data_IF_427849743859
#
_entry.id   IF_427849743859
#
_cell.length_a   1.000
_cell.length_b   1.000
_cell.length_c   1.000
_cell.angle_alpha   90.00
_cell.angle_beta   90.00
_cell.angle_gamma   90.00
#
_symmetry.space_group_name_H-M   'P 1'
#
loop_
_entity.id
_entity.type
_entity.pdbx_description
1 polymer ?
#
# COMPACT_ATOMS: atom_id res chain seq x y z
N UNK A 1 3.45 -95.27 -4.82
CA UNK A 1 4.64 -93.77 -4.45
C UNK A 1 4.55 -92.96 -4.77
N UNK A 2 3.68 -91.72 -4.25
CA UNK A 2 2.75 -90.80 -4.82
C UNK A 2 3.80 -89.32 -4.21
N UNK A 3 4.19 -88.66 -4.99
CA UNK A 3 4.80 -87.46 -4.52
C UNK A 3 3.77 -86.26 -4.65
N UNK A 4 3.08 -85.89 -3.73
CA UNK A 4 1.96 -84.79 -3.77
C UNK A 4 2.82 -83.11 -3.89
N UNK A 5 2.98 -82.40 -4.72
CA UNK A 5 3.50 -81.35 -4.64
C UNK A 5 2.76 -80.45 -4.58
N UNK A 6 3.28 -79.64 -3.53
CA UNK A 6 2.45 -78.28 -2.33
C UNK A 6 2.49 -76.97 -3.80
N UNK A 7 1.68 -76.15 -3.88
CA UNK A 7 1.78 -75.22 -4.23
C UNK A 7 1.63 -74.11 -3.27
N UNK A 8 2.30 -72.30 -3.81
CA UNK A 8 2.12 -72.05 -2.30
C UNK A 8 1.13 -70.87 -2.83
N UNK A 9 0.40 -70.53 -1.80
CA UNK A 9 -0.46 -69.74 -1.56
C UNK A 9 -0.14 -68.31 -1.94
N UNK A 10 -0.14 -68.00 -3.04
CA UNK A 10 -0.01 -66.26 -3.02
C UNK A 10 -0.93 -65.25 -2.64
N UNK A 11 -0.54 -64.60 -1.17
CA UNK A 11 -1.78 -63.66 -0.57
C UNK A 11 -1.43 -62.36 -1.06
N UNK A 12 -2.35 -62.15 -1.70
CA UNK A 12 -2.55 -60.24 -2.73
C UNK A 12 -2.99 -59.90 -1.34
N UNK A 13 -2.29 -59.06 -0.83
CA UNK A 13 -2.81 -58.02 0.11
C UNK A 13 -3.41 -56.66 -0.65
N UNK A 14 -4.88 -56.75 -0.58
CA UNK A 14 -5.34 -55.63 -0.95
C UNK A 14 -5.18 -54.54 0.26
N UNK A 15 -4.20 -53.49 -0.29
CA UNK A 15 -3.99 -52.39 0.44
C UNK A 15 -5.69 -51.29 -0.13
N UNK A 16 -6.65 -52.12 0.99
CA UNK A 16 -7.62 -50.76 0.72
C UNK A 16 -7.20 -49.09 1.19
N UNK A 17 -6.69 -48.72 0.22
CA UNK A 17 -6.84 -47.12 0.71
C UNK A 17 -8.12 -46.54 1.07
N UNK A 18 -8.20 -46.46 2.86
CA UNK A 18 -9.42 -45.64 2.87
C UNK A 18 -8.70 -44.56 2.62
N UNK A 19 -9.81 -43.90 1.79
CA UNK A 19 -9.89 -42.51 1.70
C UNK A 19 -10.64 -41.89 2.80
N UNK A 20 -10.32 -41.80 3.82
CA UNK A 20 -10.96 -40.67 4.91
C UNK A 20 -12.12 -39.70 4.08
N UNK A 21 -13.59 -39.64 4.10
CA UNK A 21 -13.96 -38.28 3.90
C UNK A 21 -13.90 -37.34 4.52
N UNK A 22 -13.29 -37.19 5.48
CA UNK A 22 -13.21 -35.87 6.47
C UNK A 22 -11.87 -35.28 6.15
N UNK A 23 -11.43 -36.15 5.58
CA UNK A 23 -10.11 -34.95 4.78
C UNK A 23 -10.09 -33.71 4.23
N UNK A 24 -11.77 -33.93 3.42
CA UNK A 24 -12.11 -32.45 2.49
C UNK A 24 -12.58 -31.81 3.35
N UNK A 25 -11.89 -30.27 3.27
CA UNK A 25 -12.31 -28.77 3.97
C UNK A 25 -12.41 -29.08 5.89
N UNK A 26 -11.42 -29.09 5.67
CA UNK A 26 -11.12 -28.38 6.83
C UNK A 26 -10.62 -26.63 6.52
N UNK A 27 -11.24 -25.72 6.06
CA UNK A 27 -11.18 -24.45 6.66
C UNK A 27 -10.76 -24.22 7.76
N UNK A 28 -9.58 -24.15 8.48
CA UNK A 28 -9.32 -24.00 9.64
C UNK A 28 -10.30 -22.50 9.72
N UNK A 29 -11.41 -22.52 10.40
CA UNK A 29 -12.20 -21.29 11.23
C UNK A 29 -11.69 -21.42 11.95
N UNK A 30 -10.43 -19.77 11.85
CA UNK A 30 -10.00 -19.55 12.50
C UNK A 30 -11.19 -18.08 13.22
N UNK A 31 -11.63 -18.14 14.58
CA UNK A 31 -12.74 -17.88 14.93
C UNK A 31 -12.38 -15.94 14.99
N UNK A 32 -10.88 -15.90 15.01
CA UNK A 32 -10.07 -14.05 14.67
C UNK A 32 -9.73 -13.70 13.48
N UNK A 33 -10.53 -14.84 12.06
CA UNK A 33 -10.59 -14.78 10.88
C UNK A 33 -11.33 -14.11 10.26
N UNK A 34 -11.79 -12.77 10.36
CA UNK A 34 -12.86 -12.38 9.60
C UNK A 34 -12.70 -12.27 8.24
N UNK A 35 -14.04 -13.61 7.99
CA UNK A 35 -13.89 -14.05 6.53
C UNK A 35 -13.27 -13.98 5.54
N UNK A 36 -12.58 -14.57 5.19
CA UNK A 36 -11.22 -14.51 4.59
C UNK A 36 -11.89 -13.64 2.99
N UNK A 37 -12.65 -14.19 2.37
CA UNK A 37 -13.43 -13.95 1.42
C UNK A 37 -13.65 -12.76 0.60
N UNK A 38 -13.74 -11.60 1.85
CA UNK A 38 -14.07 -10.10 1.73
C UNK A 38 -13.03 -9.09 2.05
N UNK A 39 -11.91 -9.36 2.49
CA UNK A 39 -10.50 -8.70 2.22
C UNK A 39 -9.46 -8.83 1.65
N UNK A 40 -10.13 -9.64 0.18
CA UNK A 40 -9.18 -9.59 -0.88
C UNK A 40 -9.68 -8.40 -2.12
N UNK A 41 -8.30 -7.26 -2.34
CA UNK A 41 -8.80 -6.59 -3.63
C UNK A 41 -8.83 -7.22 -4.70
N UNK A 42 -9.68 -7.07 -5.93
CA UNK A 42 -9.50 -7.46 -7.47
C UNK A 42 -8.22 -6.40 -8.23
N UNK A 43 -7.83 -6.83 -8.34
CA UNK A 43 -6.76 -6.39 -9.03
C UNK A 43 -6.97 -6.08 -10.52
N UNK A 44 -7.51 -5.23 -10.78
CA UNK A 44 -8.19 -4.55 -12.38
C UNK A 44 -6.68 -4.47 -13.44
N UNK A 45 -5.88 -3.87 -13.15
CA UNK A 45 -5.10 -3.12 -14.23
C UNK A 45 -3.54 -3.46 -13.14
N UNK A 46 -1.97 -3.75 -13.68
CA UNK A 46 -1.10 -3.59 -13.23
C UNK A 46 0.25 -2.74 -14.34
N UNK A 47 0.89 -1.36 -14.12
CA UNK A 47 1.84 -0.66 -14.49
C UNK A 47 2.85 -0.79 -14.49
N UNK A 48 4.05 -0.95 -14.82
CA UNK A 48 5.10 -0.42 -14.13
C UNK A 48 5.93 0.62 -13.72
N UNK A 49 6.27 0.74 -12.94
CA UNK A 49 7.63 1.92 -12.40
C UNK A 49 8.34 2.26 -13.27
N UNK A 50 8.63 3.46 -13.75
CA UNK A 50 10.03 3.94 -14.70
C UNK A 50 11.04 3.60 -14.15
N UNK A 51 11.05 3.82 -12.21
CA UNK A 51 12.53 3.80 -11.12
C UNK A 51 11.72 2.51 -10.40
N UNK A 52 13.28 2.09 -9.29
CA UNK A 52 13.09 1.14 -9.03
C UNK A 52 12.46 0.77 -7.82
N UNK A 53 12.31 1.86 -6.76
CA UNK A 53 11.72 2.28 -5.92
C UNK A 53 10.79 3.12 -5.30
N UNK A 54 9.76 2.30 -5.99
CA UNK A 54 8.63 3.48 -6.00
C UNK A 54 8.46 3.40 -4.52
N UNK A 55 7.87 4.58 -4.07
CA UNK A 55 7.32 4.54 -2.52
C UNK A 55 6.26 5.40 -2.73
N UNK A 56 6.01 7.14 -2.68
CA UNK A 56 4.90 7.88 -2.80
C UNK A 56 4.28 7.72 -3.94
N UNK A 57 2.66 7.46 -3.69
CA UNK A 57 1.71 7.46 -5.18
C UNK A 57 0.69 8.89 -4.65
N UNK A 58 -0.01 9.66 -6.11
CA UNK A 58 -0.84 10.72 -6.30
C UNK A 58 -1.51 10.47 -7.42
N UNK A 59 -2.65 11.24 -7.08
CA UNK A 59 -3.68 11.21 -8.47
C UNK A 59 -4.03 13.06 -8.61
N UNK A 60 -3.23 13.31 -9.86
CA UNK A 60 -3.80 15.33 -9.86
C UNK A 60 -4.99 14.96 -10.50
N UNK A 61 -5.69 14.16 -11.01
CA UNK A 61 -7.15 14.58 -11.71
C UNK A 61 -7.19 13.45 -13.61
N UNK A 62 -5.85 13.51 -13.83
CA UNK A 62 -5.31 12.95 -15.14
C UNK A 62 -4.00 11.99 -14.87
N UNK A 63 -3.25 11.87 -14.36
CA UNK A 63 -1.83 11.55 -14.17
C UNK A 63 -1.54 10.39 -12.49
N UNK A 64 -0.81 9.88 -12.89
CA UNK A 64 -0.78 8.93 -11.14
C UNK A 64 1.02 9.40 -11.05
N UNK A 65 1.07 10.51 -10.32
CA UNK A 65 2.41 10.67 -9.65
C UNK A 65 3.14 9.59 -8.85
N UNK A 66 4.36 9.01 -8.89
CA UNK A 66 5.15 8.14 -8.35
C UNK A 66 6.79 8.27 -7.92
N UNK A 67 6.68 8.80 -6.70
CA UNK A 67 7.84 9.19 -5.74
C UNK A 67 8.72 7.93 -6.04
N UNK A 68 9.67 8.43 -6.56
CA UNK A 68 10.86 7.18 -6.20
C UNK A 68 11.79 7.14 -5.81
N UNK A 69 11.96 6.41 -4.53
CA UNK A 69 13.07 6.76 -3.11
C UNK A 69 14.80 6.78 -3.12
N UNK A 70 14.58 6.09 -4.54
CA UNK A 70 16.54 5.65 -5.33
C UNK A 70 17.03 7.23 -5.80
N UNK A 71 16.18 7.78 -7.32
CA UNK A 71 16.52 8.26 -7.73
C UNK A 71 15.77 9.47 -7.36
N UNK A 72 15.46 9.84 -6.22
CA UNK A 72 14.33 10.60 -5.60
C UNK A 72 13.77 12.34 -7.08
N UNK A 73 13.54 11.12 -7.53
CA UNK A 73 12.49 11.50 -8.63
C UNK A 73 11.02 11.50 -8.44
N UNK A 74 10.12 12.57 -9.12
CA UNK A 74 8.49 12.24 -8.81
C UNK A 74 8.10 12.16 -10.21
N UNK A 75 7.94 10.98 -10.86
CA UNK A 75 7.10 10.54 -12.26
C UNK A 75 5.47 10.96 -11.98
N UNK A 76 5.48 11.76 -13.37
CA UNK A 76 3.74 11.00 -13.78
C UNK A 76 3.57 10.33 -14.97
N UNK A 77 2.67 9.38 -14.38
CA UNK A 77 2.42 7.98 -15.53
C UNK A 77 1.05 8.39 -15.99
N UNK A 78 1.08 7.96 -16.93
CA UNK A 78 -0.48 7.41 -17.54
C UNK A 78 -0.80 6.36 -16.82
N UNK A 79 -2.03 6.23 -16.55
CA UNK A 79 -2.63 5.41 -15.72
C UNK A 79 -3.33 4.34 -16.15
N UNK A 80 -3.34 4.32 -17.44
CA UNK A 80 -3.56 2.69 -18.40
C UNK A 80 -2.40 2.06 -18.62
N UNK A 81 -1.48 2.54 -18.95
CA UNK A 81 -0.17 2.01 -19.17
C UNK A 81 0.98 1.98 -18.80
N UNK A 82 1.06 2.89 -17.80
CA UNK A 82 2.25 3.28 -17.37
C UNK A 82 3.67 4.04 -18.02
N UNK A 83 3.10 4.46 -19.17
CA UNK A 83 3.93 5.18 -19.75
C UNK A 83 4.08 6.54 -19.09
N UNK A 84 5.53 7.09 -19.29
CA UNK A 84 6.06 8.29 -18.70
C UNK A 84 5.64 9.65 -19.03
N UNK A 85 4.83 10.52 -18.31
CA UNK A 85 4.35 11.57 -19.35
C UNK A 85 5.13 13.01 -18.71
N UNK A 86 5.57 12.55 -17.62
CA UNK A 86 6.92 14.34 -16.60
C UNK A 86 7.61 13.28 -15.63
N UNK A 87 9.06 14.01 -15.73
CA UNK A 87 9.40 14.08 -14.55
C UNK A 87 9.69 15.12 -13.43
N UNK A 88 9.97 15.34 -12.71
CA UNK A 88 10.16 16.60 -11.51
C UNK A 88 11.44 15.91 -10.85
N UNK A 89 12.68 16.21 -10.75
CA UNK A 89 13.52 16.19 -9.45
C UNK A 89 13.16 16.73 -7.93
N UNK A 90 13.29 15.98 -6.96
CA UNK A 90 12.83 16.48 -6.14
C UNK A 90 13.35 17.12 -5.22
N UNK A 91 13.47 18.09 -4.81
CA UNK A 91 14.44 19.42 -3.58
C UNK A 91 15.03 18.61 -2.36
N UNK A 92 14.80 17.79 -2.40
CA UNK A 92 15.42 16.46 -0.97
C UNK A 92 15.45 15.01 -1.50
N UNK A 93 16.40 14.63 -0.50
CA UNK A 93 16.85 13.51 -0.97
C UNK A 93 15.99 12.50 0.13
N UNK A 94 15.78 11.10 -0.32
CA UNK A 94 15.30 9.96 0.34
C UNK A 94 13.95 10.55 0.76
N UNK A 95 13.42 10.52 -0.90
CA UNK A 95 11.65 10.99 -1.51
C UNK A 95 10.81 9.48 -0.64
N UNK A 96 10.13 10.11 0.30
CA UNK A 96 8.87 8.47 0.57
C UNK A 96 7.77 9.00 0.12
N UNK A 97 6.76 10.30 0.71
CA UNK A 97 5.84 10.08 -0.27
C UNK A 97 5.85 11.58 -1.20
N UNK A 98 4.49 11.51 -1.42
CA UNK A 98 3.34 12.51 -2.31
C UNK A 98 1.90 12.76 -2.41
N UNK A 99 1.78 13.82 -2.07
CA UNK A 99 0.61 14.11 -2.37
C UNK A 99 -0.07 15.28 -3.45
N UNK A 100 -0.89 15.27 -3.94
CA UNK A 100 -1.52 16.68 -4.74
C UNK A 100 -2.33 17.18 -4.03
N UNK A 101 -2.78 18.60 -3.98
CA UNK A 101 -3.67 19.57 -2.89
C UNK A 101 -5.05 19.93 -4.13
N UNK A 102 -4.46 19.19 -5.53
CA UNK A 102 -5.79 20.23 -6.16
C UNK A 102 -5.34 20.75 -7.45
N UNK A 103 -3.91 21.65 -6.68
CA UNK A 103 -2.85 22.60 -7.84
C UNK A 103 -1.34 21.87 -8.01
N UNK A 104 -0.72 21.71 -6.36
CA UNK A 104 0.73 21.45 -6.80
C UNK A 104 0.85 20.03 -5.91
N UNK A 105 2.37 19.57 -6.03
CA UNK A 105 2.32 18.56 -5.33
C UNK A 105 3.09 18.64 -3.85
N UNK A 106 2.80 17.90 -2.92
CA UNK A 106 3.50 17.91 -1.43
C UNK A 106 4.24 16.49 -1.45
N UNK A 107 5.47 17.03 -0.80
CA UNK A 107 6.05 15.92 -1.05
C UNK A 107 6.58 15.94 0.47
N UNK A 108 7.11 14.59 1.19
CA UNK A 108 7.98 14.54 2.19
C UNK A 108 9.21 13.81 1.79
N UNK A 109 10.36 13.09 3.32
CA UNK A 109 11.22 12.44 3.28
C UNK A 109 11.51 11.94 4.47
N UNK A 110 12.17 10.57 4.44
CA UNK A 110 12.48 9.84 5.25
C UNK A 110 13.33 10.63 6.34
N UNK A 111 14.40 11.40 5.29
CA UNK A 111 15.70 12.14 6.08
C UNK A 111 14.96 13.46 6.95
N UNK A 112 13.72 13.38 7.64
CA UNK A 112 13.73 14.70 8.34
C UNK A 112 11.78 14.91 8.54
N UNK A 113 11.90 16.14 8.94
CA UNK A 113 10.74 16.87 9.76
C UNK A 113 10.12 17.61 8.68
N UNK A 114 10.85 17.93 7.05
CA UNK A 114 10.08 18.86 6.28
C UNK A 114 9.55 18.42 5.56
N UNK A 115 8.38 19.13 4.71
CA UNK A 115 7.79 18.88 4.03
C UNK A 115 7.59 20.22 2.73
N UNK A 116 7.97 19.71 1.30
CA UNK A 116 7.85 20.69 0.49
C UNK A 116 6.20 20.68 -0.29
N UNK A 117 5.98 22.01 -0.84
CA UNK A 117 4.75 22.10 -1.96
C UNK A 117 5.61 22.75 -2.84
N UNK A 118 5.42 21.67 -4.13
CA UNK A 118 6.35 21.80 -5.21
C UNK A 118 5.48 22.18 -6.48
N UNK A 119 5.48 22.99 -7.42
CA UNK A 119 4.99 23.16 -8.43
C UNK A 119 4.52 22.00 -9.50
N UNK A 120 3.54 21.62 -9.94
CA UNK A 120 3.29 20.50 -10.20
C UNK A 120 4.01 20.53 -11.99
N UNK A 121 4.02 21.82 -12.48
CA UNK A 121 4.77 21.95 -13.97
C UNK A 121 6.29 22.37 -13.66
N UNK A 122 6.90 22.69 -12.78
CA UNK A 122 8.13 23.10 -12.66
C UNK A 122 9.09 22.61 -11.77
N UNK A 123 8.63 21.70 -10.57
CA UNK A 123 9.42 21.59 -9.32
C UNK A 123 10.20 22.59 -8.24
N UNK A 124 9.37 23.72 -8.93
CA UNK A 124 10.26 24.66 -8.04
C UNK A 124 9.53 25.00 -6.80
N UNK A 125 10.17 25.20 -5.68
CA UNK A 125 9.45 25.48 -4.71
C UNK A 125 8.16 26.16 -4.06
N UNK A 126 7.29 26.01 -3.77
CA UNK A 126 6.15 27.02 -3.58
C UNK A 126 6.22 26.69 -1.96
N UNK A 127 6.37 26.30 -1.41
CA UNK A 127 6.03 26.15 0.21
C UNK A 127 6.96 25.17 0.93
N UNK A 128 7.31 25.27 2.16
CA UNK A 128 7.95 24.93 3.21
C UNK A 128 7.35 24.42 4.34
N UNK A 129 7.46 23.45 4.88
CA UNK A 129 6.50 23.08 6.43
C UNK A 129 7.73 22.58 7.20
N UNK A 130 8.41 23.29 8.39
CA UNK A 130 8.79 22.32 9.05
C UNK A 130 8.12 22.24 10.32
N UNK A 131 7.72 20.90 10.55
CA UNK A 131 7.59 20.14 11.81
C UNK A 131 8.25 20.12 12.86
N UNK A 132 9.44 20.33 13.20
CA UNK A 132 10.44 20.51 13.78
C UNK A 132 10.87 18.70 14.22
N UNK A 133 10.23 17.87 14.13
CA UNK A 133 10.58 16.35 14.89
C UNK A 133 10.04 15.47 14.11
N UNK A 134 10.45 14.53 13.35
CA UNK A 134 9.48 13.45 12.86
C UNK A 134 10.39 12.55 11.16
N UNK A 135 10.34 11.77 11.20
CA UNK A 135 10.85 10.59 9.87
C UNK A 135 9.26 10.40 8.93
N UNK A 136 9.63 10.99 8.14
CA UNK A 136 7.95 10.78 7.22
C UNK A 136 7.85 10.30 6.13
N UNK A 137 6.90 9.08 5.81
CA UNK A 137 7.17 8.20 5.40
C UNK A 137 6.01 7.93 4.27
N UNK A 138 4.81 8.57 4.31
CA UNK A 138 4.02 9.00 3.40
C UNK A 138 3.10 10.03 3.78
N UNK A 139 2.27 10.57 2.54
CA UNK A 139 1.68 11.56 3.07
C UNK A 139 0.52 11.37 1.98
N UNK A 140 -0.26 11.72 2.54
CA UNK A 140 -2.05 12.36 1.75
C UNK A 140 -2.75 13.88 1.84
N UNK A 141 -3.42 14.53 1.11
CA UNK A 141 -4.21 15.37 1.40
C UNK A 141 -5.26 15.30 1.43
N UNK A 142 -6.25 15.54 2.27
CA UNK A 142 -7.49 15.63 2.38
C UNK A 142 -8.45 16.33 3.54
N UNK A 143 -9.31 16.69 3.17
CA UNK A 143 -10.50 16.99 4.16
C UNK A 143 -9.51 18.56 4.51
N UNK A 144 -8.87 19.00 3.36
CA UNK A 144 -8.45 20.33 4.15
C UNK A 144 -7.45 20.46 4.56
N UNK A 145 -6.31 18.99 4.89
CA UNK A 145 -5.15 19.17 5.75
C UNK A 145 -4.28 18.01 5.26
N UNK A 146 -2.93 18.34 5.43
CA UNK A 146 -1.91 16.92 5.16
C UNK A 146 -1.93 15.81 6.03
N UNK A 147 -2.22 14.40 6.03
CA UNK A 147 -1.67 14.02 6.69
C UNK A 147 -0.67 12.64 6.64
N UNK A 148 0.12 12.64 7.63
CA UNK A 148 1.47 12.32 7.45
C UNK A 148 1.78 11.04 8.19
N UNK A 149 2.32 10.12 7.24
CA UNK A 149 2.65 8.82 8.41
C UNK A 149 4.46 9.53 8.93
N UNK A 150 4.35 9.40 10.35
CA UNK A 150 5.71 9.68 11.26
C UNK A 150 6.19 7.87 11.34
N UNK A 151 7.38 7.88 11.05
CA UNK A 151 7.83 6.15 11.34
C UNK A 151 8.00 6.83 12.69
N UNK A 152 9.14 7.61 13.19
CA UNK A 152 9.69 7.95 14.80
C UNK A 152 8.60 7.98 15.54
N UNK A 153 7.28 8.71 15.39
CA UNK A 153 6.42 8.32 16.69
C UNK A 153 5.01 6.85 16.14
N UNK A 154 5.53 6.66 15.16
CA UNK A 154 4.45 5.78 15.32
C UNK A 154 2.96 6.19 14.95
N UNK A 155 2.52 7.62 14.93
CA UNK A 155 1.62 7.74 14.45
C UNK A 155 1.44 8.77 12.77
N UNK A 156 0.07 8.04 12.50
CA UNK A 156 -0.85 9.85 11.56
C UNK A 156 -0.83 10.83 12.26
N UNK A 157 -0.52 11.77 11.70
CA UNK A 157 -0.80 13.56 12.19
C UNK A 157 -1.17 14.19 11.01
N UNK A 158 -2.68 14.80 11.27
CA UNK A 158 -3.33 15.93 10.57
C UNK A 158 -2.31 17.02 11.07
N UNK A 159 -1.98 17.81 9.63
CA UNK A 159 -1.12 18.93 9.90
C UNK A 159 -2.06 20.22 8.63
N UNK A 160 -2.42 20.67 9.67
CA UNK A 160 -2.51 22.51 8.51
C UNK A 160 -1.44 22.49 7.48
N UNK A 161 -2.23 22.94 6.26
CA UNK A 161 -1.05 22.67 5.29
C UNK A 161 -0.69 24.44 4.80
N UNK A 162 -1.26 25.01 5.44
CA UNK A 162 -0.94 26.19 5.66
C UNK A 162 0.38 26.76 6.81
N UNK A 163 0.31 26.29 8.04
CA UNK A 163 0.76 26.75 9.20
C UNK A 163 1.97 25.38 9.48
N UNK A 164 1.80 24.57 8.94
CA UNK A 164 2.69 23.34 9.65
C UNK A 164 1.95 22.77 10.63
N UNK A 165 0.65 23.75 11.56
CA UNK A 165 0.40 23.15 13.13
C UNK A 165 0.34 21.46 12.85
N UNK A 166 0.30 20.89 13.64
CA UNK A 166 -0.24 19.49 14.16
C UNK A 166 -2.03 19.47 15.08
N UNK A 167 -2.83 19.23 14.08
CA UNK A 167 -3.76 19.50 14.43
C UNK A 167 -4.72 18.46 15.11
N UNK A 168 -4.19 17.03 14.71
CA UNK A 168 -4.51 15.89 15.37
C UNK A 168 -3.52 15.06 15.08
N UNK A 169 -3.65 13.99 15.87
CA UNK A 169 -2.46 12.57 15.60
C UNK A 169 -3.26 11.33 16.09
N UNK A 170 -3.05 10.33 15.42
CA UNK A 170 -3.59 8.79 16.66
C UNK A 170 -2.44 8.31 15.96
N UNK A 171 -2.30 6.65 16.71
CA UNK A 171 -1.62 5.73 16.87
C UNK A 171 -1.86 5.00 15.09
N UNK A 172 -0.60 4.49 14.36
CA UNK A 172 -0.71 3.72 13.35
C UNK A 172 -1.44 2.54 13.87
N UNK A 173 -2.58 1.52 12.86
CA UNK A 173 -3.05 0.64 13.56
C UNK A 173 -2.01 -0.88 13.10
N UNK A 174 -1.10 -0.46 12.22
CA UNK A 174 -0.20 -2.02 11.55
C UNK A 174 0.68 -1.18 12.62
N UNK A 175 2.55 -1.60 11.87
CA UNK A 175 3.50 -1.59 12.46
C UNK A 175 4.09 -0.85 12.08
N UNK A 176 4.12 -0.13 10.79
CA UNK A 176 4.14 0.98 10.05
C UNK A 176 3.54 1.41 8.79
N UNK A 177 3.34 2.81 8.04
CA UNK A 177 2.61 3.12 7.56
C UNK A 177 4.05 3.32 6.34
N UNK A 178 3.74 2.80 4.79
CA UNK A 178 4.33 2.99 4.22
C UNK A 178 3.60 3.82 3.05
N UNK A 179 2.49 3.92 2.82
CA UNK A 179 1.44 4.80 2.04
C UNK A 179 0.47 5.22 2.84
N UNK A 180 -0.52 6.14 2.12
CA UNK A 180 -1.28 6.70 2.78
C UNK A 180 -2.15 7.48 1.41
N UNK A 181 -3.53 7.08 1.42
CA UNK A 181 -3.88 7.85 -0.04
C UNK A 181 -5.83 8.24 1.30
N UNK A 182 -6.41 9.47 0.24
CA UNK A 182 -7.76 9.61 1.01
C UNK A 182 -8.75 9.31 -0.30
N UNK A 183 -10.23 8.88 0.46
CA UNK A 183 -11.01 8.43 -0.62
C UNK A 183 -12.29 9.23 -0.49
N UNK A 184 -12.15 10.67 0.07
CA UNK A 184 -13.16 11.65 0.44
C UNK A 184 -13.90 11.26 1.49
N UNK A 185 -13.92 10.60 2.33
CA UNK A 185 -14.46 9.71 3.62
C UNK A 185 -13.63 9.13 5.15
N UNK A 186 -12.09 8.59 4.07
CA UNK A 186 -12.00 7.80 5.37
C UNK A 186 -10.12 8.04 4.37
N UNK A 187 -9.33 6.85 5.22
CA UNK A 187 -7.83 7.03 4.88
C UNK A 187 -7.83 5.77 4.49
N UNK A 188 -7.03 5.14 3.98
CA UNK A 188 -6.05 3.73 3.46
C UNK A 188 -4.54 4.07 3.37
N UNK A 189 -3.94 3.23 4.38
CA UNK A 189 -3.36 2.95 4.67
C UNK A 189 -2.46 2.15 4.39
N UNK A 190 -1.20 1.84 3.40
CA UNK A 190 -0.36 0.55 3.34
C UNK A 190 0.71 0.38 4.40
N UNK A 191 1.24 -0.79 5.12
CA UNK A 191 1.69 -1.68 5.80
C UNK A 191 2.75 -2.42 5.00
N UNK A 192 4.15 -2.21 4.87
CA UNK A 192 4.53 -3.04 4.13
C UNK A 192 5.19 -4.54 5.14
N UNK A 193 5.20 -4.37 6.57
CA UNK A 193 5.66 -5.23 7.45
C UNK A 193 4.81 -6.33 7.55
N UNK A 194 3.09 -6.16 7.72
CA UNK A 194 2.15 -6.63 7.97
C UNK A 194 1.79 -6.97 6.45
N UNK A 195 2.23 -6.54 5.31
CA UNK A 195 1.58 -6.76 3.52
C UNK A 195 0.14 -6.64 3.95
N UNK A 196 -0.23 -5.71 4.50
CA UNK A 196 -1.98 -5.24 5.07
C UNK A 196 -2.07 -3.36 4.41
N UNK A 197 -3.37 -3.71 3.46
CA UNK A 197 -3.54 -2.52 3.85
C UNK A 197 -5.06 -2.09 4.53
N UNK A 198 -4.69 -0.79 4.96
CA UNK A 198 -5.66 -0.60 5.95
C UNK A 198 -7.08 0.70 5.68
N UNK A 199 -8.03 0.40 5.79
CA UNK A 199 -9.52 1.80 5.75
C UNK A 199 -9.59 1.90 7.07
N UNK A 200 -9.32 3.50 7.51
CA UNK A 200 -9.21 3.63 8.69
C UNK A 200 -10.04 5.17 8.69
N UNK A 201 -11.20 5.50 9.62
CA UNK A 201 -11.72 6.61 10.02
C UNK A 201 -10.78 7.84 10.13
N UNK A 202 -10.96 9.10 9.64
CA UNK A 202 -10.23 10.10 10.28
C UNK A 202 -9.93 10.64 11.71
N UNK A 203 -10.42 9.48 12.72
CA UNK A 203 -10.30 9.42 13.96
C UNK A 203 -9.46 8.05 14.21
N UNK A 204 -8.99 7.35 13.12
CA UNK A 204 -7.91 6.39 13.70
C UNK A 204 -8.78 5.28 13.58
N UNK A 205 -10.14 5.22 13.83
CA UNK A 205 -10.40 4.13 14.34
C UNK A 205 -10.70 2.67 12.54
N UNK A 206 -9.72 1.52 12.87
CA UNK A 206 -9.71 0.48 11.55
C UNK A 206 -11.43 0.13 11.33
N UNK A 207 -11.69 0.40 9.94
CA UNK A 207 -13.23 0.26 9.35
C UNK A 207 -12.97 -1.07 8.69
N UNK A 208 -11.59 -1.11 7.84
CA UNK A 208 -11.52 -2.66 7.12
C UNK A 208 -10.29 -2.81 6.62
N UNK A 209 -10.12 -4.41 6.87
CA UNK A 209 -8.27 -4.56 6.65
C UNK A 209 -8.46 -5.62 5.53
N UNK A 210 -7.45 -5.17 4.46
CA UNK A 210 -7.41 -6.21 3.36
C UNK A 210 -5.50 -6.61 3.48
N UNK A 211 -5.34 -8.16 2.70
CA UNK A 211 -4.12 -8.40 2.14
C UNK A 211 -4.15 -7.50 0.88
N UNK A 212 -2.88 -7.07 1.14
CA UNK A 212 -1.88 -6.38 0.01
C UNK A 212 -2.09 -7.12 -1.28
N UNK A 213 -1.79 -7.13 -2.65
CA UNK A 213 -2.10 -7.63 -3.81
C UNK A 213 -0.29 -8.56 -4.01
N UNK A 214 0.57 -7.24 -3.61
CA UNK A 214 1.98 -7.37 -3.58
C UNK A 214 2.60 -7.83 -2.39
N UNK A 215 4.11 -8.10 -2.68
CA UNK A 215 4.97 -8.48 -1.12
C UNK A 215 5.44 -7.16 -0.60
N UNK A 216 5.22 -6.51 -0.99
CA UNK A 216 5.78 -5.03 -0.30
C UNK A 216 5.05 -4.32 -0.32
N UNK A 217 3.90 -3.71 0.15
CA UNK A 217 3.45 -2.41 -0.44
C UNK A 217 3.57 -1.38 0.29
N UNK A 218 3.50 -0.21 -0.51
CA UNK A 218 4.40 0.94 -0.36
C UNK A 218 2.97 1.87 -1.10
N UNK A 219 3.60 3.36 -1.15
CA UNK A 219 2.53 4.44 -2.01
C UNK A 219 1.11 3.89 -1.76
N UNK A 220 0.46 4.57 -1.52
CA UNK A 220 -1.18 4.95 -2.13
C UNK A 220 -1.80 6.14 -2.68
N UNK A 221 -2.25 5.77 -3.49
CA UNK A 221 -3.30 6.67 -4.09
C UNK A 221 -5.10 6.54 -4.86
N UNK A 222 -5.85 7.09 -4.05
CA UNK A 222 -7.23 7.48 -4.95
C UNK A 222 -8.03 8.40 -6.08
N UNK A 223 -8.24 7.71 -7.09
CA UNK A 223 -8.26 8.25 -8.50
C UNK A 223 -10.25 8.58 -8.27
N UNK A 224 -10.36 8.88 -7.48
CA UNK A 224 -12.26 8.55 -7.51
C UNK A 224 -13.05 7.23 -7.65
N UNK A 225 -12.42 6.35 -8.12
CA UNK A 225 -13.28 4.91 -8.28
C UNK A 225 -11.68 3.71 -7.85
N UNK A 226 -10.73 3.81 -8.12
CA UNK A 226 -9.88 2.57 -7.97
C UNK A 226 -9.12 3.19 -7.00
N UNK A 227 -8.47 2.34 -5.62
CA UNK A 227 -7.03 2.52 -5.06
C UNK A 227 -5.98 1.79 -5.68
N UNK A 228 -4.70 2.72 -5.68
CA UNK A 228 -3.51 2.28 -6.38
C UNK A 228 -2.84 1.89 -5.71
N UNK A 229 -1.86 1.33 -5.42
CA UNK A 229 -1.22 0.27 -4.79
C UNK A 229 -0.07 0.42 -5.56
N UNK A 230 1.52 1.10 -5.05
CA UNK A 230 2.70 0.82 -5.34
C UNK A 230 3.38 -0.19 -4.04
N UNK A 231 3.92 -1.10 -5.17
CA UNK A 231 4.70 -2.50 -4.41
C UNK A 231 6.14 -2.24 -4.70
N UNK A 232 7.10 -2.26 -3.74
CA UNK A 232 8.49 -2.45 -3.50
C UNK A 232 9.25 -3.52 -5.03
N UNK A 233 8.59 -4.32 -5.81
CA UNK A 233 8.87 -4.77 -7.02
C UNK A 233 8.56 -4.23 -8.37
N UNK A 234 8.58 -3.13 -7.88
CA UNK A 234 8.41 -2.36 -9.57
C UNK A 234 7.31 -2.16 -10.09
N UNK A 235 5.90 -2.59 -9.27
CA UNK A 235 4.76 -2.61 -9.59
C UNK A 235 3.60 -1.59 -9.60
N UNK A 236 2.67 -1.15 -9.75
CA UNK A 236 1.84 0.13 -9.42
C UNK A 236 0.31 -0.78 -9.78
N UNK A 237 -0.27 -1.22 -8.60
CA UNK A 237 -1.47 -2.02 -8.66
C UNK A 237 -2.50 -1.07 -8.90
N UNK A 238 -3.76 -1.28 -9.68
CA UNK A 238 -4.82 -0.66 -9.60
C UNK A 238 -5.97 -1.57 -9.14
N UNK A 239 -6.62 -1.32 -8.16
CA UNK A 239 -7.36 -2.03 -6.89
C UNK A 239 -8.71 -1.39 -6.98
N UNK A 240 -9.90 -2.49 -7.25
CA UNK A 240 -10.76 -2.54 -7.18
C UNK A 240 -11.66 -2.71 -5.61
N UNK A 241 -12.14 -1.76 -4.76
CA UNK A 241 -12.44 -1.58 -3.39
C UNK A 241 -14.16 -2.48 -3.61
N UNK A 242 -13.93 -3.47 -2.82
CA UNK A 242 -15.33 -4.73 -3.18
C UNK A 242 -16.26 -3.53 -1.81
N UNK A 243 -17.38 -3.59 -1.60
CA UNK A 243 -18.07 -2.65 -0.98
C UNK A 243 -18.58 -4.04 0.01
#
# INVERSE_FOLDING_TARGET
MLTTKAWPLLFIFLFSILVCPACQDRSFDNPFDPEASDTLFEVVNTILSPAAVPLGLAWDGSTLWNADGYTDILYSLNRLNGALVRSLASPQSLLSGVAFDGEDLWICSEAGATVFRVGILTGGIQKRLDLQKGSFTALAYGSGALWIADALSNKLLQVDYLTGEILFSFANPGKRVDGIAFDGSSLWLSDATTLTIYQVSLQGAVIKTFLSPGQAPRGLAFDGIFLWNADATQKIYQLRINN
#
